data_IF_894610565786
#
_entry.id   IF_894610565786
#
_cell.length_a   1.000
_cell.length_b   1.000
_cell.length_c   1.000
_cell.angle_alpha   90.00
_cell.angle_beta   90.00
_cell.angle_gamma   90.00
#
_symmetry.space_group_name_H-M   'P 1'
#
loop_
_entity.id
_entity.type
_entity.pdbx_description
1 polymer ?
#
# COMPACT_ATOMS: atom_id res chain seq x y z
N UNK A 1 -22.52 -27.99 -7.84
CA UNK A 1 -21.79 -26.24 -8.51
C UNK A 1 -22.60 -25.18 -8.53
N UNK A 2 -21.99 -24.32 -7.87
CA UNK A 2 -22.99 -23.11 -7.58
C UNK A 2 -23.37 -23.08 -8.99
N UNK A 3 -24.53 -22.19 -9.38
CA UNK A 3 -24.92 -21.95 -10.81
C UNK A 3 -23.99 -20.97 -11.70
N UNK A 4 -23.72 -20.05 -10.83
CA UNK A 4 -23.36 -18.92 -10.88
C UNK A 4 -21.52 -18.78 -10.37
N UNK A 5 -20.81 -18.33 -11.55
CA UNK A 5 -19.09 -18.32 -11.33
C UNK A 5 -18.65 -17.20 -10.62
N UNK A 6 -18.09 -16.70 -9.84
CA UNK A 6 -17.41 -15.82 -9.01
C UNK A 6 -16.02 -15.87 -9.90
N UNK A 7 -15.61 -14.37 -10.51
CA UNK A 7 -14.29 -14.76 -11.15
C UNK A 7 -13.55 -13.34 -10.69
N UNK A 8 -12.19 -14.23 -9.84
CA UNK A 8 -10.85 -12.57 -9.46
C UNK A 8 -9.83 -12.95 -11.00
N UNK A 9 -9.35 -11.87 -10.98
CA UNK A 9 -8.42 -11.74 -11.74
C UNK A 9 -6.63 -11.44 -11.18
N UNK A 10 -5.75 -11.62 -11.31
CA UNK A 10 -4.74 -11.20 -11.28
C UNK A 10 -3.67 -11.88 -11.91
N UNK A 11 -2.45 -10.99 -12.62
CA UNK A 11 -1.14 -10.99 -13.23
C UNK A 11 0.09 -10.49 -12.33
N UNK A 12 1.23 -10.65 -12.63
CA UNK A 12 2.53 -10.68 -11.82
C UNK A 12 2.12 -10.21 -9.99
N UNK A 13 3.17 -10.29 -9.71
CA UNK A 13 3.90 -10.18 -8.42
C UNK A 13 2.82 -9.77 -7.60
N UNK A 14 2.64 -10.49 -6.31
CA UNK A 14 1.10 -10.08 -5.49
C UNK A 14 1.47 -9.73 -4.30
N UNK A 15 1.44 -8.77 -3.63
CA UNK A 15 2.06 -8.00 -2.14
C UNK A 15 0.77 -8.61 -1.19
N UNK A 16 1.08 -9.26 0.39
CA UNK A 16 0.77 -9.97 1.10
C UNK A 16 -0.63 -9.01 1.51
N UNK A 17 -1.24 -7.99 1.51
CA UNK A 17 -2.61 -7.54 1.59
C UNK A 17 -3.44 -8.14 0.96
N UNK A 18 -2.83 -8.12 -0.40
CA UNK A 18 -3.90 -8.96 -1.34
C UNK A 18 -4.39 -9.83 -1.60
N UNK A 19 -3.05 -11.03 -1.04
CA UNK A 19 -3.00 -12.27 -1.07
C UNK A 19 -4.05 -12.54 0.31
N UNK A 20 -4.43 -11.67 1.48
CA UNK A 20 -5.26 -11.48 2.33
C UNK A 20 -6.80 -11.18 1.43
N UNK A 21 -6.67 -10.38 0.93
CA UNK A 21 -7.52 -9.86 0.32
C UNK A 21 -8.59 -11.22 -0.19
N UNK A 22 -7.91 -11.84 -1.32
CA UNK A 22 -8.42 -12.90 -1.79
C UNK A 22 -8.80 -14.52 -0.97
N UNK A 23 -7.84 -14.37 0.35
CA UNK A 23 -8.20 -14.91 1.15
C UNK A 23 -9.71 -14.89 2.22
N UNK A 24 -10.20 -13.70 2.35
CA UNK A 24 -11.50 -13.03 2.63
C UNK A 24 -12.45 -13.48 1.63
N UNK A 25 -12.13 -13.45 0.52
CA UNK A 25 -13.01 -14.02 -0.49
C UNK A 25 -12.98 -14.88 -0.66
N UNK A 26 -11.69 -15.81 -0.73
CA UNK A 26 -12.26 -17.57 -0.57
C UNK A 26 -13.23 -17.61 0.30
N UNK A 27 -12.65 -17.42 1.55
CA UNK A 27 -14.04 -17.72 3.22
C UNK A 27 -15.32 -17.56 2.33
N UNK A 28 -15.71 -16.20 1.90
CA UNK A 28 -16.97 -16.08 1.80
C UNK A 28 -17.58 -17.02 0.35
N UNK A 29 -16.85 -16.83 -0.31
CA UNK A 29 -16.79 -17.86 -1.37
C UNK A 29 -15.98 -19.19 -1.92
N UNK A 30 -16.05 -19.95 -1.01
CA UNK A 30 -15.27 -20.99 -1.53
C UNK A 30 -15.21 -21.62 -3.02
N UNK A 31 -15.91 -21.39 -3.91
CA UNK A 31 -16.38 -21.41 -5.24
C UNK A 31 -15.77 -19.92 -6.38
N UNK A 32 -14.92 -19.09 -5.85
CA UNK A 32 -14.50 -18.00 -6.25
C UNK A 32 -13.53 -18.80 -7.38
N UNK A 33 -13.09 -18.45 -8.49
CA UNK A 33 -12.07 -18.42 -9.19
C UNK A 33 -11.06 -17.08 -9.79
N UNK A 34 -9.96 -17.64 -8.90
CA UNK A 34 -9.21 -16.61 -9.33
C UNK A 34 -8.29 -17.14 -10.88
N UNK A 35 -8.19 -16.05 -11.78
CA UNK A 35 -7.59 -16.48 -13.03
C UNK A 35 -6.14 -15.44 -13.29
N UNK A 36 -5.18 -16.23 -13.77
CA UNK A 36 -4.48 -14.95 -14.69
C UNK A 36 -4.36 -15.14 -15.89
N UNK A 37 -3.39 -15.05 -16.69
CA UNK A 37 -3.71 -15.02 -18.03
C UNK A 37 -4.09 -16.03 -18.44
N UNK A 38 -3.53 -17.17 -18.42
CA UNK A 38 -3.39 -17.83 -19.01
C UNK A 38 -4.86 -19.18 -18.44
N UNK A 39 -4.84 -18.92 -17.57
CA UNK A 39 -6.73 -19.64 -17.28
C UNK A 39 -7.41 -18.40 -17.38
N UNK A 40 -7.12 -16.83 -18.02
CA UNK A 40 -8.17 -16.57 -18.98
C UNK A 40 -8.39 -16.97 -20.33
N UNK A 41 -6.92 -17.17 -20.92
CA UNK A 41 -6.84 -17.47 -21.83
C UNK A 41 -7.88 -18.83 -22.46
N UNK A 42 -7.54 -19.80 -21.30
CA UNK A 42 -8.70 -21.28 -22.08
C UNK A 42 -9.96 -21.22 -22.18
N UNK A 43 -10.52 -19.42 -21.33
CA UNK A 43 -12.40 -19.43 -21.23
C UNK A 43 -12.02 -18.66 -22.53
N UNK A 44 -11.03 -17.69 -23.35
CA UNK A 44 -11.22 -16.84 -24.19
C UNK A 44 -11.47 -17.48 -25.82
N UNK A 45 -12.25 -17.68 -26.31
CA UNK A 45 -12.50 -17.98 -27.65
C UNK A 45 -13.50 -17.41 -28.69
N UNK A 46 -13.77 -16.09 -28.28
CA UNK A 46 -14.64 -15.11 -28.68
C UNK A 46 -13.56 -13.64 -29.09
N UNK A 47 -13.53 -12.91 -30.29
CA UNK A 47 -12.81 -11.76 -30.87
C UNK A 47 -11.09 -12.25 -30.42
N UNK A 48 -10.66 -13.34 -30.58
CA UNK A 48 -9.23 -13.51 -30.58
C UNK A 48 -8.19 -12.72 -31.33
N UNK A 49 -8.67 -11.95 -32.18
CA UNK A 49 -8.34 -10.94 -33.15
C UNK A 49 -7.32 -9.71 -32.59
N UNK A 50 -8.08 -9.46 -30.97
CA UNK A 50 -7.70 -8.26 -30.63
C UNK A 50 -6.57 -8.27 -29.55
N UNK A 51 -5.26 -7.39 -29.40
CA UNK A 51 -4.25 -7.66 -28.99
C UNK A 51 -3.94 -7.47 -27.28
N UNK A 52 -4.35 -7.95 -26.73
CA UNK A 52 -4.86 -8.43 -25.47
C UNK A 52 -3.33 -8.35 -24.63
N UNK A 53 -2.60 -8.70 -25.09
CA UNK A 53 -1.02 -9.21 -24.87
C UNK A 53 -0.30 -7.72 -24.81
N UNK A 54 -0.95 -6.90 -25.92
CA UNK A 54 -0.24 -5.29 -25.90
C UNK A 54 -0.69 -4.67 -24.99
N UNK A 55 -1.72 -4.59 -24.31
CA UNK A 55 -2.44 -3.72 -23.17
C UNK A 55 -1.50 -3.22 -22.31
N UNK A 56 -1.78 -2.21 -21.33
CA UNK A 56 -1.38 -2.42 -19.87
C UNK A 56 -2.30 -3.07 -19.18
N UNK A 57 -1.80 -3.95 -18.14
CA UNK A 57 -2.11 -4.95 -17.05
C UNK A 57 -4.09 -4.57 -16.95
N UNK A 58 -3.85 -3.05 -16.47
CA UNK A 58 -5.13 -2.61 -15.92
C UNK A 58 -6.57 -2.70 -16.96
N UNK A 59 -5.77 -2.45 -18.49
CA UNK A 59 -6.57 -2.75 -19.52
C UNK A 59 -6.75 -4.06 -20.11
N UNK A 60 -5.60 -4.97 -19.65
CA UNK A 60 -6.24 -6.56 -19.93
C UNK A 60 -7.44 -7.00 -18.66
N UNK A 61 -7.01 -6.76 -17.56
CA UNK A 61 -8.21 -6.95 -16.81
C UNK A 61 -9.60 -6.35 -17.14
N UNK A 62 -9.84 -4.98 -17.88
CA UNK A 62 -11.02 -4.28 -18.00
C UNK A 62 -11.70 -4.74 -19.01
N UNK A 63 -10.79 -5.32 -19.77
CA UNK A 63 -11.32 -6.36 -21.33
C UNK A 63 -11.88 -8.16 -20.53
N UNK A 64 -10.59 -8.59 -19.68
CA UNK A 64 -11.29 -9.47 -18.93
C UNK A 64 -12.00 -10.20 -18.50
N UNK A 65 -12.64 -8.89 -17.54
CA UNK A 65 -13.96 -8.78 -16.76
C UNK A 65 -15.17 -8.42 -17.33
N UNK A 66 -14.83 -7.59 -18.66
CA UNK A 66 -16.12 -7.85 -19.09
C UNK A 66 -16.31 -8.86 -20.31
N UNK A 67 -14.97 -9.51 -21.03
CA UNK A 67 -15.57 -11.02 -21.51
C UNK A 67 -16.21 -11.65 -20.42
N UNK A 68 -15.59 -12.17 -19.22
CA UNK A 68 -16.14 -12.95 -18.24
C UNK A 68 -17.65 -12.95 -18.13
N UNK A 69 -18.04 -11.76 -17.70
CA UNK A 69 -18.91 -11.08 -17.94
C UNK A 69 -20.13 -11.51 -18.69
N UNK A 70 -19.62 -11.38 -20.23
CA UNK A 70 -20.74 -11.01 -21.21
C UNK A 70 -21.09 -12.77 -21.83
N UNK A 71 -19.87 -13.89 -21.65
CA UNK A 71 -20.25 -15.26 -22.16
C UNK A 71 -20.25 -15.87 -21.35
N UNK A 72 -19.83 -15.99 -19.95
CA UNK A 72 -20.05 -16.69 -18.99
C UNK A 72 -20.95 -16.28 -17.44
N UNK A 73 -21.57 -14.94 -17.62
CA UNK A 73 -21.72 -14.05 -16.72
C UNK A 73 -21.50 -14.25 -14.97
N UNK A 74 -22.22 -14.46 -13.82
CA UNK A 74 -21.99 -14.60 -12.90
C UNK A 74 -21.40 -13.39 -12.16
N UNK A 75 -20.05 -13.13 -11.49
CA UNK A 75 -19.86 -11.65 -10.14
C UNK A 75 -18.36 -11.78 -11.25
N UNK A 76 -18.06 -10.54 -10.93
CA UNK A 76 -16.58 -10.54 -11.14
C UNK A 76 -16.30 -9.01 -9.81
N UNK A 77 -14.94 -9.68 -9.41
CA UNK A 77 -14.79 -8.95 -8.26
C UNK A 77 -12.86 -8.69 -8.53
N UNK A 78 -12.78 -7.67 -8.60
CA UNK A 78 -11.30 -7.06 -8.08
C UNK A 78 -10.03 -7.64 -7.03
N UNK A 79 -9.30 -7.76 -7.02
CA UNK A 79 -8.52 -9.00 -6.16
C UNK A 79 -7.98 -8.18 -4.67
N UNK A 80 -8.27 -7.04 -4.95
CA UNK A 80 -8.23 -6.12 -3.52
C UNK A 80 -9.32 -5.50 -3.29
N UNK A 81 -10.43 -6.35 -3.51
CA UNK A 81 -11.81 -6.62 -2.21
C UNK A 81 -11.55 -7.10 -0.58
N UNK A 82 -11.57 -6.61 -0.12
CA UNK A 82 -11.95 -7.13 1.56
C UNK A 82 -13.65 -7.70 1.60
N UNK A 83 -13.52 -8.51 1.38
CA UNK A 83 -15.24 -9.35 1.85
C UNK A 83 -15.62 -9.89 3.02
N UNK A 84 -16.66 -9.33 3.50
CA UNK A 84 -17.13 -9.02 4.58
C UNK A 84 -18.32 -10.16 4.91
N UNK A 85 -19.12 -10.32 4.14
CA UNK A 85 -20.27 -11.20 3.81
C UNK A 85 -20.21 -12.18 2.15
N UNK A 86 -21.13 -13.53 2.17
CA UNK A 86 -20.79 -14.08 0.89
C UNK A 86 -21.37 -13.33 -0.29
N UNK A 87 -20.74 -13.00 -0.86
CA UNK A 87 -20.81 -12.24 -2.29
C UNK A 87 -21.77 -13.05 -3.10
N UNK A 88 -21.89 -14.21 -2.76
CA UNK A 88 -23.43 -14.98 -4.04
C UNK A 88 -24.48 -14.85 -4.06
N UNK A 89 -25.23 -14.16 -3.26
CA UNK A 89 -26.98 -13.21 -3.62
C UNK A 89 -25.84 -12.29 -4.37
N UNK A 90 -24.95 -11.29 -4.69
CA UNK A 90 -24.63 -10.49 -5.72
C UNK A 90 -24.73 -11.16 -6.83
N UNK A 91 -24.35 -12.27 -7.12
CA UNK A 91 -24.08 -13.05 -8.45
C UNK A 91 -25.67 -13.23 -8.76
N UNK A 92 -26.91 -13.83 -7.91
CA UNK A 92 -28.04 -14.02 -8.01
C UNK A 92 -29.03 -12.90 -8.78
N UNK A 93 -28.80 -11.77 -7.61
CA UNK A 93 -29.31 -10.73 -7.70
C UNK A 93 -29.29 -10.38 -9.47
N UNK A 94 -27.93 -10.30 -10.18
CA UNK A 94 -27.43 -10.35 -11.56
C UNK A 94 -28.41 -11.22 -12.61
N UNK A 95 -28.23 -12.02 -12.02
CA UNK A 95 -29.26 -13.15 -13.04
C UNK A 95 -30.63 -12.55 -13.20
N UNK A 96 -30.99 -12.21 -12.15
CA UNK A 96 -32.68 -11.56 -11.59
C UNK A 96 -33.04 -10.41 -12.20
N UNK A 97 -31.86 -9.64 -12.37
CA UNK A 97 -31.95 -8.24 -12.69
C UNK A 97 -31.06 -7.70 -13.62
N UNK A 98 -31.02 -8.93 -14.60
CA UNK A 98 -29.89 -9.07 -15.65
C UNK A 98 -28.24 -8.41 -15.75
N UNK A 99 -28.60 -7.48 -14.75
CA UNK A 99 -27.28 -6.58 -14.22
C UNK A 99 -27.06 -6.41 -12.94
N UNK A 100 -25.92 -6.35 -12.14
CA UNK A 100 -25.93 -5.59 -11.11
C UNK A 100 -24.37 -4.65 -10.70
N UNK A 101 -24.80 -4.18 -10.08
CA UNK A 101 -23.17 -2.91 -9.97
C UNK A 101 -23.47 -1.85 -9.33
N UNK A 102 -22.87 -1.08 -9.10
CA UNK A 102 -22.67 0.46 -7.95
C UNK A 102 -21.95 1.52 -8.72
N UNK A 103 -22.34 2.31 -8.20
CA UNK A 103 -21.65 3.88 -8.82
C UNK A 103 -20.49 4.28 -7.93
N UNK A 104 -19.85 4.75 -8.30
CA UNK A 104 -18.31 5.19 -7.46
C UNK A 104 -19.14 6.81 -6.97
N UNK A 105 -18.66 7.04 -5.95
CA UNK A 105 -18.57 8.65 -5.62
C UNK A 105 -18.77 9.90 -6.26
N UNK A 106 -17.76 9.22 -7.37
CA UNK A 106 -17.91 10.60 -8.91
C UNK A 106 -18.76 10.46 -9.62
N UNK A 107 -19.91 9.28 -9.66
CA UNK A 107 -21.32 9.09 -10.04
C UNK A 107 -20.99 8.40 -11.27
N UNK A 108 -19.61 8.13 -11.90
CA UNK A 108 -19.57 6.84 -12.74
C UNK A 108 -20.00 5.09 -12.16
N UNK A 109 -20.30 4.42 -13.62
CA UNK A 109 -20.24 2.89 -13.09
C UNK A 109 -18.86 2.60 -12.33
N UNK A 110 -18.73 1.92 -11.39
CA UNK A 110 -17.42 1.19 -11.10
C UNK A 110 -17.66 -0.23 -11.68
N UNK A 111 -16.78 -0.75 -12.52
CA UNK A 111 -16.38 -2.12 -13.05
C UNK A 111 -15.43 -3.18 -11.64
N UNK A 112 -15.31 -2.62 -10.99
CA UNK A 112 -14.14 -3.33 -9.71
C UNK A 112 -14.74 -4.21 -8.97
N UNK A 113 -16.48 -3.97 -8.94
CA UNK A 113 -17.67 -5.49 -8.62
C UNK A 113 -18.74 -5.15 -9.49
N UNK A 114 -19.03 -5.90 -10.70
CA UNK A 114 -20.68 -6.31 -11.29
C UNK A 114 -20.69 -7.40 -11.48
N UNK A 115 -21.66 -7.78 -11.31
CA UNK A 115 -22.47 -8.93 -12.07
C UNK A 115 -23.15 -8.90 -13.04
N UNK A 116 -23.76 -9.84 -14.18
CA UNK A 116 -24.47 -10.03 -15.19
C UNK A 116 -25.01 -11.55 -15.34
N UNK A 117 -26.08 -11.36 -16.17
CA UNK A 117 -26.12 -12.55 -16.78
C UNK A 117 -25.94 -12.98 -18.13
N UNK A 118 -25.19 -14.41 -18.41
CA UNK A 118 -24.64 -13.84 -19.43
C UNK A 118 -25.24 -13.93 -20.63
N UNK A 119 -24.99 -13.33 -21.88
CA UNK A 119 -25.99 -12.61 -23.01
C UNK A 119 -27.02 -11.57 -22.95
N UNK A 120 -26.64 -11.13 -21.39
CA UNK A 120 -27.00 -9.91 -20.64
C UNK A 120 -27.25 -8.70 -21.58
N UNK A 121 -28.21 -7.53 -21.36
CA UNK A 121 -28.64 -6.37 -22.94
C UNK A 121 -27.46 -5.69 -22.41
N UNK A 122 -27.33 -5.12 -21.06
CA UNK A 122 -26.18 -4.55 -20.68
C UNK A 122 -24.84 -5.25 -20.65
N UNK A 123 -24.46 -6.09 -20.05
CA UNK A 123 -23.18 -6.82 -20.48
C UNK A 123 -22.46 -7.11 -21.92
N UNK A 124 -23.55 -7.44 -22.35
CA UNK A 124 -23.46 -7.41 -23.77
C UNK A 124 -23.40 -6.20 -24.78
N UNK A 125 -23.81 -5.14 -24.22
CA UNK A 125 -23.41 -3.80 -24.90
C UNK A 125 -22.45 -3.01 -24.53
N UNK A 126 -22.25 -3.46 -23.39
CA UNK A 126 -20.74 -2.65 -22.34
C UNK A 126 -19.64 -3.41 -23.41
N UNK A 127 -19.74 -4.98 -22.96
CA UNK A 127 -18.76 -5.86 -24.12
C UNK A 127 -18.71 -5.45 -25.91
N UNK A 128 -19.82 -5.07 -26.21
CA UNK A 128 -19.59 -4.64 -27.66
C UNK A 128 -18.70 -3.17 -28.16
N UNK A 129 -18.97 -2.47 -26.90
CA UNK A 129 -18.60 -1.29 -26.82
C UNK A 129 -16.69 -1.58 -26.53
N UNK A 130 -16.37 -2.21 -25.38
CA UNK A 130 -14.95 -2.23 -25.22
C UNK A 130 -14.09 -2.93 -26.57
N UNK A 131 -14.78 -4.08 -27.36
CA UNK A 131 -14.27 -4.58 -27.91
C UNK A 131 -14.43 -3.71 -29.49
N UNK A 132 -15.19 -2.84 -29.88
CA UNK A 132 -15.12 -1.71 -30.73
C UNK A 132 -13.83 -0.83 -30.04
N UNK A 133 -13.82 -0.77 -28.98
CA UNK A 133 -13.04 0.81 -28.27
C UNK A 133 -11.44 0.26 -28.73
N UNK A 134 -11.45 -1.07 -28.77
CA UNK A 134 -9.89 -1.88 -29.01
C UNK A 134 -9.81 -1.86 -30.29
N UNK A 135 -10.62 -2.21 -31.27
CA UNK A 135 -10.54 -2.00 -32.90
C UNK A 135 -9.99 -1.31 -33.43
N UNK A 136 -10.41 0.06 -32.69
CA UNK A 136 -10.08 1.56 -33.09
C UNK A 136 -8.53 2.08 -33.21
N UNK A 137 -7.91 0.75 -32.05
CA UNK A 137 -6.04 0.94 -32.28
C UNK A 137 -5.93 2.58 -32.08
N UNK A 138 -6.51 2.91 -31.21
CA UNK A 138 -6.19 4.34 -30.26
C UNK A 138 -5.84 4.34 -29.46
N UNK A 139 -4.93 5.20 -29.10
CA UNK A 139 -4.50 5.81 -27.26
C UNK A 139 -5.47 5.39 -25.97
N UNK A 140 -5.39 4.09 -25.14
CA UNK A 140 -6.61 4.11 -24.18
C UNK A 140 -6.50 5.14 -23.28
N UNK A 141 -7.61 5.44 -22.35
CA UNK A 141 -7.45 6.53 -21.07
C UNK A 141 -8.16 5.55 -19.86
N UNK A 142 -7.48 5.98 -18.97
CA UNK A 142 -7.72 4.95 -17.63
C UNK A 142 -9.74 4.59 -17.66
N UNK A 143 -10.26 5.31 -18.03
CA UNK A 143 -11.77 4.59 -18.56
C UNK A 143 -12.21 3.92 -19.41
N UNK A 144 -12.00 4.17 -20.98
CA UNK A 144 -11.82 3.68 -21.99
C UNK A 144 -12.63 1.89 -22.10
N UNK A 145 -12.32 1.56 -20.90
CA UNK A 145 -12.59 0.27 -21.06
C UNK A 145 -13.33 -0.53 -20.16
N UNK A 146 -13.53 0.09 -19.30
CA UNK A 146 -14.21 0.05 -18.10
C UNK A 146 -15.57 1.11 -17.91
N UNK A 147 -15.44 2.05 -17.15
CA UNK A 147 -16.76 3.17 -17.05
C UNK A 147 -17.26 3.92 -18.03
N UNK A 148 -16.41 3.87 -18.67
CA UNK A 148 -16.98 4.80 -19.81
C UNK A 148 -18.02 4.07 -20.50
N UNK A 149 -17.62 2.63 -21.22
CA UNK A 149 -18.57 1.78 -21.74
C UNK A 149 -19.68 1.52 -20.94
N UNK A 150 -19.58 1.21 -19.86
CA UNK A 150 -20.33 0.74 -18.87
C UNK A 150 -21.53 1.57 -18.76
N UNK A 151 -21.50 2.89 -18.47
CA UNK A 151 -22.14 3.67 -18.32
C UNK A 151 -22.96 4.42 -19.31
N UNK A 152 -22.28 4.36 -20.51
CA UNK A 152 -23.21 3.95 -22.22
C UNK A 152 -24.06 2.94 -22.22
N UNK A 153 -23.78 1.60 -21.70
CA UNK A 153 -24.60 0.59 -21.76
C UNK A 153 -26.00 0.58 -20.49
N UNK A 154 -25.14 1.12 -19.56
CA UNK A 154 -26.68 1.51 -18.50
C UNK A 154 -27.57 2.41 -18.94
N UNK A 155 -27.53 3.74 -20.01
CA UNK A 155 -28.09 4.27 -19.83
C UNK A 155 -28.83 4.24 -21.37
N UNK A 156 -28.00 2.69 -21.82
CA UNK A 156 -28.91 2.49 -23.02
C UNK A 156 -29.91 1.00 -22.60
N UNK A 157 -29.52 0.26 -21.82
CA UNK A 157 -30.13 -1.06 -21.41
C UNK A 157 -30.73 -1.39 -20.03
N UNK A 158 -30.00 -0.08 -19.20
CA UNK A 158 -30.20 -0.45 -17.76
C UNK A 158 -31.39 -0.20 -17.05
N UNK A 159 -32.83 -0.74 -18.09
CA UNK A 159 -34.10 -0.38 -17.22
C UNK A 159 -33.97 -1.55 -16.33
N UNK A 160 -33.75 -2.67 -16.34
CA UNK A 160 -33.73 -3.88 -15.20
C UNK A 160 -32.51 -3.66 -14.38
N UNK A 161 -31.46 -3.28 -14.45
CA UNK A 161 -30.27 -3.16 -13.51
C UNK A 161 -30.61 -2.49 -12.62
N UNK A 162 -30.20 -3.82 -11.42
CA UNK A 162 -29.67 -3.28 -10.19
C UNK A 162 -28.82 -2.63 -9.64
N UNK A 163 -28.37 -1.25 -9.45
CA UNK A 163 -27.86 -0.48 -9.16
C UNK A 163 -27.48 -0.11 -7.57
N UNK A 164 -26.60 -1.27 -6.81
CA UNK A 164 -26.47 -0.76 -5.50
C UNK A 164 -25.89 0.23 -4.50
N UNK A 165 -25.84 0.60 -3.23
CA UNK A 165 -25.89 1.66 -2.59
C UNK A 165 -24.28 1.87 -2.75
N UNK A 166 -23.64 2.67 -3.08
CA UNK A 166 -21.92 2.81 -2.72
C UNK A 166 -21.34 2.58 -1.81
N UNK A 167 -21.95 2.63 -0.42
CA UNK A 167 -21.58 2.64 1.34
C UNK A 167 -22.02 1.13 1.11
N UNK A 168 -22.43 0.13 0.62
CA UNK A 168 -22.75 -1.17 0.86
C UNK A 168 -21.44 -2.10 -0.15
N UNK A 169 -21.07 -1.46 -0.84
CA UNK A 169 -19.94 -1.93 -1.74
C UNK A 169 -18.30 -1.19 -1.70
N UNK A 170 -18.16 -0.26 -1.22
CA UNK A 170 -17.22 0.72 -1.27
C UNK A 170 -17.05 1.77 0.21
N UNK A 171 -17.33 1.72 1.25
CA UNK A 171 -17.96 2.59 2.35
C UNK A 171 -16.51 3.82 2.28
N UNK A 172 -15.55 3.15 2.02
CA UNK A 172 -14.38 3.87 1.71
C UNK A 172 -13.90 4.36 0.62
N UNK A 173 -14.18 5.68 0.15
CA UNK A 173 -13.52 6.31 -1.47
C UNK A 173 -12.02 6.05 -1.32
N UNK A 174 -11.72 5.25 -2.69
CA UNK A 174 -10.59 5.18 -3.28
C UNK A 174 -9.61 6.47 -2.88
N UNK A 175 -10.83 7.88 -3.20
CA UNK A 175 -9.51 8.58 -2.61
C UNK A 175 -9.44 9.55 -0.79
N UNK A 176 -9.83 8.52 -0.35
CA UNK A 176 -9.47 8.57 1.12
C UNK A 176 -8.75 7.44 1.83
N UNK A 177 -7.77 6.93 0.91
CA UNK A 177 -7.28 5.38 1.14
C UNK A 177 -6.40 5.57 2.03
N UNK A 178 -6.04 6.84 3.07
CA UNK A 178 -5.07 7.13 3.49
C UNK A 178 -6.13 6.25 4.95
N UNK A 179 -6.95 6.39 5.46
CA UNK A 179 -7.58 5.90 6.49
C UNK A 179 -7.40 4.47 6.54
N UNK A 180 -6.98 3.39 5.76
CA UNK A 180 -6.58 2.05 6.08
C UNK A 180 -5.60 2.31 6.71
N UNK A 181 -4.16 3.46 6.25
CA UNK A 181 -3.49 3.38 7.50
C UNK A 181 -3.16 3.40 8.76
N UNK A 182 -4.74 4.27 8.88
CA UNK A 182 -5.10 4.95 10.60
C UNK A 182 -5.21 3.89 11.98
N UNK A 183 -3.96 3.66 12.87
CA UNK A 183 -4.11 3.23 14.22
C UNK A 183 -5.10 3.26 14.91
N UNK A 184 -5.51 2.38 15.09
CA UNK A 184 -6.78 2.38 16.44
C UNK A 184 -6.56 1.21 17.44
N UNK A 185 -7.56 0.94 18.10
CA UNK A 185 -8.54 -0.09 18.52
C UNK A 185 -9.30 -0.79 18.01
N UNK A 186 -9.70 -1.96 18.09
CA UNK A 186 -10.34 -2.80 16.60
C UNK A 186 -12.02 -2.53 17.37
N UNK A 187 -11.89 -2.12 18.47
CA UNK A 187 -13.82 -1.37 19.17
C UNK A 187 -13.87 0.21 18.50
N UNK A 188 -12.96 1.00 18.43
CA UNK A 188 -12.89 2.10 17.32
C UNK A 188 -12.95 1.73 16.21
N UNK A 189 -12.50 1.05 15.32
CA UNK A 189 -12.33 0.82 14.11
C UNK A 189 -13.89 0.27 13.47
N UNK A 190 -14.25 -0.67 14.65
CA UNK A 190 -15.63 -1.60 14.25
C UNK A 190 -16.98 -0.49 14.57
N UNK A 191 -16.38 0.92 15.49
CA UNK A 191 -17.88 1.75 15.27
C UNK A 191 -17.65 3.03 14.27
N UNK A 192 -16.68 2.77 12.99
CA UNK A 192 -16.34 3.35 11.93
C UNK A 192 -17.03 2.70 10.91
N UNK A 193 -17.41 1.64 10.86
CA UNK A 193 -18.09 0.70 9.89
C UNK A 193 -19.38 0.65 9.42
N UNK A 194 -19.52 0.49 8.69
CA UNK A 194 -20.88 0.57 7.98
C UNK A 194 -20.92 -1.40 8.05
N UNK A 195 -22.58 -1.17 8.52
CA UNK A 195 -22.84 -2.78 9.11
C UNK A 195 -23.14 -3.58 8.27
N UNK A 196 -23.71 -2.42 7.00
CA UNK A 196 -24.39 -3.68 6.21
C UNK A 196 -23.59 -3.91 4.89
N UNK A 197 -22.36 -3.75 5.19
CA UNK A 197 -21.29 -3.36 3.86
C UNK A 197 -21.53 -4.56 3.47
N UNK A 198 -21.32 -5.39 2.49
CA UNK A 198 -20.86 -6.52 1.64
C UNK A 198 -19.23 -6.65 1.92
N UNK A 199 -18.78 -5.79 1.90
CA UNK A 199 -17.29 -5.62 1.10
C UNK A 199 -16.78 -4.19 1.38
N UNK A 200 -15.02 -4.44 0.96
CA UNK A 200 -14.43 -2.81 1.03
C UNK A 200 -13.59 -3.25 0.11
N UNK A 201 -14.17 -2.37 -1.44
CA UNK A 201 -13.42 -2.18 -2.05
C UNK A 201 -12.26 -1.39 -2.35
N UNK A 202 -11.02 -1.58 -2.14
CA UNK A 202 -9.47 -1.03 -1.79
C UNK A 202 -9.06 -0.56 -3.28
N UNK A 203 -8.11 0.22 -3.58
CA UNK A 203 -7.22 0.81 -4.48
C UNK A 203 -5.86 0.02 -4.22
N UNK A 204 -5.61 -0.88 -5.03
CA UNK A 204 -4.27 -1.55 -5.04
C UNK A 204 -3.11 0.21 -5.61
N UNK A 205 -4.04 0.95 -6.26
CA UNK A 205 -2.91 1.64 -7.52
C UNK A 205 -2.47 2.73 -5.93
N UNK A 206 -3.42 3.09 -4.83
CA UNK A 206 -3.66 4.55 -4.22
C UNK A 206 -2.61 3.50 -3.18
N UNK A 207 -3.11 2.53 -2.54
CA UNK A 207 -2.10 1.79 -1.62
C UNK A 207 -0.83 2.29 -1.50
N UNK A 208 -0.03 1.55 -3.04
CA UNK A 208 0.66 1.71 -3.30
C UNK A 208 1.67 3.27 -3.70
N UNK A 209 0.71 4.24 -4.09
CA UNK A 209 0.38 5.59 -4.66
C UNK A 209 1.21 6.50 -3.67
N UNK A 210 0.21 6.33 -2.51
CA UNK A 210 0.24 7.72 -1.23
C UNK A 210 1.27 6.90 -0.48
N UNK A 211 2.51 7.79 0.20
CA UNK A 211 3.17 7.99 0.92
C UNK A 211 3.00 7.62 2.02
N UNK A 212 1.40 7.91 2.88
CA UNK A 212 0.71 7.04 4.03
C UNK A 212 0.00 6.21 4.08
N UNK A 213 -0.01 5.16 2.73
CA UNK A 213 -0.11 3.69 2.77
C UNK A 213 0.69 2.95 2.33
N UNK A 214 1.71 3.65 1.53
CA UNK A 214 2.54 2.32 0.87
C UNK A 214 2.89 1.84 1.57
N UNK A 215 3.63 1.90 2.77
CA UNK A 215 3.80 0.60 4.09
C UNK A 215 3.23 -0.54 4.13
N UNK A 216 1.79 -0.30 3.92
CA UNK A 216 0.97 -1.52 3.69
C UNK A 216 1.52 -2.58 2.65
N UNK A 217 1.85 -2.32 1.64
CA UNK A 217 2.12 -2.81 0.36
C UNK A 217 3.21 -3.47 0.90
N UNK A 218 4.50 -3.30 1.60
CA UNK A 218 5.72 -3.78 2.18
C UNK A 218 5.67 -4.58 3.18
N UNK A 219 4.47 -4.58 4.03
CA UNK A 219 4.30 -5.58 5.19
C UNK A 219 4.13 -6.84 4.86
N UNK A 220 4.68 -7.85 5.66
CA UNK A 220 4.11 -9.56 5.32
C UNK A 220 2.97 -9.77 6.23
N UNK A 221 2.29 -10.80 5.68
CA UNK A 221 0.55 -11.26 6.09
C UNK A 221 0.85 -11.04 7.86
N UNK A 222 1.21 -11.95 8.11
CA UNK A 222 1.92 -11.97 9.51
C UNK A 222 1.75 -10.49 10.32
N UNK A 223 2.63 -9.90 9.78
CA UNK A 223 2.72 -8.46 10.84
C UNK A 223 1.44 -7.15 10.10
N UNK A 224 0.53 -7.46 8.95
CA UNK A 224 -0.72 -7.01 8.26
C UNK A 224 -1.93 -7.75 9.26
N UNK A 225 -2.04 -8.88 9.78
CA UNK A 225 -2.78 -9.56 10.69
C UNK A 225 -2.73 -9.36 12.44
N UNK A 226 -1.33 -8.95 12.20
CA UNK A 226 -1.00 -8.19 13.95
C UNK A 226 -1.44 -6.87 14.32
N UNK A 227 -1.11 -5.73 13.21
CA UNK A 227 -1.38 -4.82 13.20
C UNK A 227 -2.52 -4.20 13.73
N UNK A 228 -2.65 -2.82 14.28
CA UNK A 228 -3.69 -1.73 14.55
C UNK A 228 -4.74 -0.91 13.31
N UNK A 229 -3.44 -0.77 11.81
CA UNK A 229 -4.16 -0.74 10.78
C UNK A 229 -5.89 -0.72 10.79
N UNK A 230 -6.76 0.62 9.78
CA UNK A 230 -8.02 -0.14 9.53
C UNK A 230 -7.65 -1.13 8.35
N UNK A 231 -6.89 -1.68 7.99
CA UNK A 231 -6.91 -2.55 6.96
C UNK A 231 -7.05 -3.68 7.50
N UNK A 232 -5.67 -3.93 8.60
CA UNK A 232 -5.32 -5.21 9.25
C UNK A 232 -6.62 -5.39 10.24
N UNK A 233 -7.29 -4.49 10.37
CA UNK A 233 -9.09 -4.68 11.01
C UNK A 233 -10.08 -5.37 9.93
N UNK A 234 -10.18 -4.74 8.80
CA UNK A 234 -10.60 -5.31 8.02
C UNK A 234 -10.81 -6.61 7.56
N UNK A 235 -9.44 -7.28 7.13
CA UNK A 235 -8.15 -8.15 6.73
C UNK A 235 -9.13 -9.20 8.05
N UNK A 236 -8.50 -9.14 9.25
CA UNK A 236 -9.29 -9.66 10.32
C UNK A 236 -10.80 -10.30 10.62
N UNK A 237 -11.52 -8.92 10.38
CA UNK A 237 -13.02 -9.32 10.47
C UNK A 237 -13.46 -10.10 9.17
N UNK A 238 -12.86 -10.05 7.69
CA UNK A 238 -13.42 -10.51 6.67
C UNK A 238 -12.63 -12.03 7.36
N UNK A 239 -11.72 -12.38 7.41
CA UNK A 239 -10.83 -13.61 7.92
C UNK A 239 -12.01 -14.18 9.38
N UNK A 240 -12.62 -13.51 9.79
CA UNK A 240 -13.54 -14.54 11.14
C UNK A 240 -12.17 -14.33 12.16
N UNK A 241 -10.70 -13.71 12.17
CA UNK A 241 -9.87 -13.79 13.05
C UNK A 241 -10.64 -12.98 14.35
N UNK A 242 -10.33 -13.24 15.62
CA UNK A 242 -10.54 -12.76 16.87
C UNK A 242 -9.72 -11.53 16.78
N UNK A 243 -10.33 -10.15 17.73
CA UNK A 243 -9.65 -8.88 17.83
C UNK A 243 -8.88 -8.98 18.37
N UNK A 244 -7.89 -7.74 18.09
CA UNK A 244 -6.48 -8.18 18.70
C UNK A 244 -7.51 -7.36 20.55
N UNK A 245 -6.94 -8.43 21.50
CA UNK A 245 -6.98 -8.18 22.69
C UNK A 245 -7.10 -7.01 23.79
N UNK A 246 -5.81 -6.31 23.49
CA UNK A 246 -5.18 -5.08 24.24
C UNK A 246 -5.88 -4.15 23.76
N UNK A 247 -6.53 -3.19 24.63
CA UNK A 247 -6.49 -1.87 24.74
C UNK A 247 -5.62 -1.15 23.69
N UNK A 248 -5.46 -0.57 22.98
CA UNK A 248 -4.87 0.44 22.35
C UNK A 248 -5.49 2.03 22.61
N UNK A 249 -4.69 2.48 23.66
CA UNK A 249 -4.97 4.09 23.79
C UNK A 249 -3.53 4.69 23.82
N UNK A 250 -2.64 4.76 22.37
CA UNK A 250 -1.53 5.33 22.76
C UNK A 250 -1.80 7.03 23.51
N UNK A 251 -0.50 6.48 24.18
CA UNK A 251 0.15 8.07 25.74
C UNK A 251 -0.17 8.84 24.17
N UNK A 252 -0.13 10.60 24.74
CA UNK A 252 0.21 11.57 24.00
C UNK A 252 1.00 11.43 23.38
N UNK A 253 1.79 11.64 22.04
CA UNK A 253 2.98 11.94 21.71
C UNK A 253 3.44 13.42 22.75
N UNK A 254 4.73 13.41 22.84
CA UNK A 254 5.07 14.33 23.62
C UNK A 254 5.20 15.29 22.44
N UNK A 255 5.47 16.66 22.69
CA UNK A 255 5.70 17.86 21.57
C UNK A 255 6.51 17.89 20.53
N UNK A 256 7.95 16.95 21.65
CA UNK A 256 9.45 17.29 20.58
C UNK A 256 9.41 15.80 20.33
N UNK A 257 8.35 14.96 20.42
CA UNK A 257 8.24 13.81 19.24
C UNK A 257 7.52 14.28 17.99
N UNK A 258 7.40 13.02 16.98
CA UNK A 258 6.60 12.97 15.58
C UNK A 258 6.64 13.70 14.40
N UNK A 259 6.23 14.59 14.27
CA UNK A 259 6.59 15.39 13.17
C UNK A 259 6.42 14.63 11.46
N UNK A 260 6.05 13.91 11.72
CA UNK A 260 6.50 12.34 10.54
C UNK A 260 4.85 12.94 9.38
N UNK A 261 3.65 13.32 10.49
CA UNK A 261 2.30 13.36 9.39
C UNK A 261 1.68 12.02 8.80
N UNK A 262 2.06 10.71 9.76
CA UNK A 262 1.45 9.80 9.08
C UNK A 262 2.16 8.92 8.03
N UNK A 263 2.87 9.73 7.44
CA UNK A 263 4.16 9.41 6.08
C UNK A 263 5.58 8.68 6.83
N UNK A 264 5.88 7.61 5.71
CA UNK A 264 7.23 7.46 5.70
C UNK A 264 8.02 8.56 4.32
N UNK A 265 9.07 8.74 4.66
CA UNK A 265 9.91 9.01 3.74
C UNK A 265 10.52 8.23 2.51
N UNK A 266 9.84 7.57 1.74
CA UNK A 266 10.51 6.33 1.02
C UNK A 266 11.12 6.92 0.14
N UNK A 267 12.40 5.85 0.00
CA UNK A 267 13.29 6.24 -0.51
C UNK A 267 14.17 4.76 -1.11
N UNK A 268 13.35 3.98 -2.11
CA UNK A 268 13.23 3.00 -2.22
C UNK A 268 14.50 2.54 -3.13
N UNK A 269 14.53 3.37 -4.22
CA UNK A 269 16.09 3.56 -5.20
C UNK A 269 17.50 3.83 -4.48
N UNK A 270 17.41 4.78 -3.60
CA UNK A 270 18.67 5.20 -2.54
C UNK A 270 18.92 4.16 -1.55
N UNK A 271 18.13 3.34 -1.22
CA UNK A 271 18.27 2.03 -0.44
C UNK A 271 18.85 0.69 -1.02
N UNK A 272 18.57 0.75 -2.24
CA UNK A 272 19.22 -0.20 -3.07
C UNK A 272 19.98 -0.14 -3.58
N UNK A 273 20.68 0.97 -4.08
CA UNK A 273 21.80 1.43 -4.28
C UNK A 273 23.01 1.11 -3.09
N UNK A 274 22.67 1.27 -1.81
CA UNK A 274 23.25 1.18 -0.83
C UNK A 274 23.19 -0.35 -0.40
N UNK A 275 22.38 -1.40 -0.10
CA UNK A 275 22.13 -2.64 0.02
C UNK A 275 23.32 -3.41 -1.40
N UNK A 276 22.98 -2.75 -2.43
CA UNK A 276 23.97 -3.42 -3.50
C UNK A 276 25.27 -3.12 -3.38
N UNK A 277 25.69 -1.47 -2.71
CA UNK A 277 27.66 -0.99 -2.79
C UNK A 277 27.56 -2.25 -2.03
N UNK A 278 26.90 -1.55 -0.25
CA UNK A 278 27.75 -2.16 0.52
C UNK A 278 27.75 -4.42 0.73
N UNK A 279 26.74 -4.45 0.16
CA UNK A 279 26.64 -5.71 0.30
C UNK A 279 25.53 -6.07 1.77
N UNK A 280 24.50 -5.13 1.94
CA UNK A 280 24.32 -5.16 3.35
C UNK A 280 23.37 -6.09 3.67
N UNK A 281 23.46 -6.86 4.75
CA UNK A 281 22.15 -7.81 4.82
C UNK A 281 21.46 -7.47 6.48
N UNK A 282 21.55 -6.26 6.72
CA UNK A 282 20.85 -6.10 7.91
C UNK A 282 20.80 -4.29 7.91
N UNK A 283 19.87 -3.51 8.72
CA UNK A 283 19.15 -2.19 8.62
C UNK A 283 18.97 -1.98 9.80
N UNK A 284 19.05 -0.33 10.29
CA UNK A 284 18.61 -0.01 10.90
C UNK A 284 18.07 1.20 10.54
N UNK A 285 16.85 1.89 11.11
CA UNK A 285 15.85 2.95 10.92
C UNK A 285 15.78 3.93 11.98
N UNK A 286 16.74 5.03 12.06
CA UNK A 286 16.49 5.76 13.39
C UNK A 286 15.77 7.01 12.95
N UNK A 287 14.92 7.29 13.98
CA UNK A 287 13.83 8.14 13.44
C UNK A 287 12.90 7.63 12.74
N UNK A 288 12.41 6.29 12.42
CA UNK A 288 11.36 5.50 11.15
C UNK A 288 10.30 6.09 10.94
N UNK A 289 9.65 6.81 12.70
CA UNK A 289 8.25 7.19 12.37
C UNK A 289 7.34 5.99 11.82
N UNK A 290 6.49 6.05 11.25
CA UNK A 290 5.72 4.79 10.13
C UNK A 290 6.90 3.97 9.88
N UNK A 291 6.98 2.54 9.53
CA UNK A 291 8.47 1.90 9.44
C UNK A 291 8.10 1.60 8.15
N UNK A 292 7.95 1.76 7.20
CA UNK A 292 8.20 2.02 5.43
C UNK A 292 9.09 1.66 5.33
N UNK A 293 10.06 2.47 5.64
CA UNK A 293 11.47 2.09 4.86
C UNK A 293 11.81 0.65 5.35
N UNK A 294 11.63 0.06 7.20
CA UNK A 294 11.99 -0.87 7.77
C UNK A 294 11.25 -1.83 7.07
N UNK A 295 9.91 -2.15 6.65
CA UNK A 295 9.09 -3.08 6.10
C UNK A 295 9.86 -3.53 4.11
N UNK A 296 10.08 -2.13 3.87
CA UNK A 296 10.54 -2.34 2.52
C UNK A 296 12.06 -3.02 2.00
N UNK A 297 13.15 -2.52 3.57
CA UNK A 297 14.37 -3.37 3.98
C UNK A 297 14.00 -4.71 3.62
N UNK A 298 12.84 -5.04 5.01
CA UNK A 298 12.43 -6.63 4.79
C UNK A 298 12.33 -7.53 3.44
N UNK A 299 11.29 -6.59 2.94
CA UNK A 299 11.14 -7.26 1.78
C UNK A 299 12.57 -7.35 0.50
N UNK A 300 13.76 -6.62 0.88
CA UNK A 300 14.32 -7.17 -0.25
C UNK A 300 15.62 -7.90 0.90
N UNK A 301 15.11 -8.52 1.42
CA UNK A 301 15.75 -9.47 2.11
C UNK A 301 16.11 -9.45 3.38
N UNK A 302 17.06 -8.18 3.64
CA UNK A 302 17.90 -7.68 5.20
C UNK A 302 16.84 -7.90 6.23
N UNK A 303 17.41 -8.03 7.42
CA UNK A 303 17.05 -7.84 8.78
C UNK A 303 17.14 -6.83 9.31
N UNK A 304 15.78 -6.18 9.36
CA UNK A 304 15.64 -4.56 9.32
C UNK A 304 14.51 -3.99 11.44
N UNK A 305 15.27 -3.23 11.72
CA UNK A 305 14.52 -2.80 12.28
C UNK A 305 14.46 -1.27 12.49
N UNK A 306 13.41 -0.56 13.35
CA UNK A 306 13.73 0.76 13.53
C UNK A 306 13.80 1.26 14.81
N UNK A 307 14.16 2.60 14.93
CA UNK A 307 14.21 3.22 16.09
C UNK A 307 12.91 4.64 16.46
N UNK A 308 12.23 4.82 16.94
CA UNK A 308 11.42 5.92 17.20
C UNK A 308 10.65 6.29 18.97
N UNK A 309 10.33 7.49 18.77
CA UNK A 309 10.02 7.95 19.97
C UNK A 309 8.13 7.79 20.17
N UNK A 310 7.81 7.70 19.36
CA UNK A 310 5.98 8.06 19.09
C UNK A 310 5.78 6.73 19.38
N UNK A 311 4.95 6.70 20.60
CA UNK A 311 4.40 5.72 20.98
C UNK A 311 2.76 5.51 19.76
N UNK A 312 2.22 6.09 19.12
CA UNK A 312 1.61 5.69 18.09
C UNK A 312 2.09 4.92 17.11
N UNK A 313 3.20 4.72 16.70
CA UNK A 313 3.60 3.30 16.15
C UNK A 313 4.74 2.82 16.89
N UNK A 314 5.68 3.14 17.87
CA UNK A 314 6.67 2.47 18.52
C UNK A 314 6.12 1.54 19.48
N UNK A 315 4.70 1.99 20.12
CA UNK A 315 4.52 0.77 21.06
C UNK A 315 3.47 -0.54 20.72
N UNK A 316 4.14 -1.43 20.94
CA UNK A 316 3.82 -2.54 20.56
C UNK A 316 4.26 -3.02 18.86
N UNK A 317 5.25 -2.58 18.51
CA UNK A 317 5.57 -3.22 17.09
C UNK A 317 6.46 -4.02 17.31
N UNK A 318 6.24 -4.73 16.36
CA UNK A 318 7.19 -6.46 16.12
C UNK A 318 8.27 -5.78 15.23
N UNK A 319 8.71 -4.35 14.92
CA UNK A 319 9.68 -3.72 14.15
C UNK A 319 10.40 -2.65 14.64
N UNK A 320 10.11 -1.86 15.33
CA UNK A 320 10.33 -1.04 15.91
C UNK A 320 10.68 -0.80 17.66
N UNK A 321 11.83 -0.28 17.76
CA UNK A 321 12.20 0.13 19.35
C UNK A 321 11.77 1.50 19.84
N UNK A 322 10.70 1.49 20.66
CA UNK A 322 10.53 2.42 21.55
C UNK A 322 11.36 3.14 22.17
N UNK A 323 11.98 4.10 21.65
CA UNK A 323 13.44 4.88 22.47
C UNK A 323 13.26 6.66 22.15
N UNK A 324 12.99 7.51 23.44
CA UNK A 324 13.19 8.87 23.23
C UNK A 324 14.77 9.39 24.06
N UNK A 325 15.46 9.62 22.86
CA UNK A 325 16.60 10.36 22.67
C UNK A 325 17.02 11.06 23.41
N UNK A 326 15.86 11.92 24.20
CA UNK A 326 16.58 12.70 24.96
C UNK A 326 16.28 12.25 26.62
N UNK A 327 16.01 11.01 26.48
CA UNK A 327 16.36 10.63 28.04
C UNK A 327 17.72 9.17 28.15
N UNK A 328 18.14 9.23 27.07
CA UNK A 328 19.45 8.67 27.13
C UNK A 328 19.99 8.03 25.41
N UNK A 329 21.52 7.56 25.40
CA UNK A 329 21.82 6.47 24.40
C UNK A 329 20.65 5.08 24.22
N UNK A 330 20.79 4.83 23.44
CA UNK A 330 20.66 3.27 23.02
C UNK A 330 21.65 2.22 22.16
N UNK A 331 22.06 1.23 22.39
CA UNK A 331 22.59 0.38 21.85
C UNK A 331 21.51 -1.07 21.67
N UNK A 332 21.36 -0.51 19.87
CA UNK A 332 20.69 -1.08 19.15
C UNK A 332 20.63 -2.56 18.43
N UNK A 333 22.26 -3.03 18.91
CA UNK A 333 23.15 -3.91 18.27
C UNK A 333 23.97 -3.75 17.10
N UNK A 334 24.26 -4.71 16.01
CA UNK A 334 25.07 -4.64 14.99
C UNK A 334 24.52 -4.48 13.83
N UNK A 335 24.73 -3.22 13.07
CA UNK A 335 23.96 -3.66 11.20
C UNK A 335 24.24 -3.34 10.18
N UNK A 336 24.67 -3.60 9.24
CA UNK A 336 25.61 -2.74 7.85
C UNK A 336 25.26 -1.82 7.59
N UNK A 337 24.02 -1.57 7.73
CA UNK A 337 23.19 0.17 7.44
C UNK A 337 22.86 0.70 8.60
N UNK A 338 23.02 1.79 8.87
CA UNK A 338 22.01 2.28 9.69
C UNK A 338 21.72 3.63 8.77
N UNK A 339 20.44 4.36 8.96
CA UNK A 339 19.63 5.24 8.02
C UNK A 339 19.14 6.54 8.90
N UNK A 340 19.53 7.31 8.92
CA UNK A 340 18.25 8.42 9.43
C UNK A 340 17.76 9.90 8.05
N UNK A 341 16.29 9.77 8.29
CA UNK A 341 16.11 10.76 7.51
C UNK A 341 15.06 11.80 7.66
N UNK A 342 15.52 13.44 8.01
CA UNK A 342 14.16 13.81 8.76
C UNK A 342 13.85 13.51 10.28
N UNK A 343 15.03 13.36 10.81
CA UNK A 343 16.04 12.89 12.52
C UNK A 343 16.78 14.01 13.09
N UNK A 344 17.98 13.99 12.52
CA UNK A 344 18.61 14.51 13.29
C UNK A 344 18.95 15.68 13.77
N UNK A 345 18.24 16.55 13.19
CA UNK A 345 17.72 18.01 13.38
C UNK A 345 16.34 18.42 14.64
N UNK A 346 15.38 17.28 14.63
CA UNK A 346 14.75 16.86 15.46
C UNK A 346 14.99 16.37 16.63
N UNK A 347 16.52 16.75 17.00
CA UNK A 347 17.50 16.40 18.21
C UNK A 347 17.93 17.46 18.61
N UNK A 348 18.20 18.01 20.15
CA UNK A 348 18.71 18.84 20.38
C UNK A 348 20.18 18.50 20.83
N UNK A 349 21.14 19.60 20.10
CA UNK A 349 22.61 19.23 20.14
C UNK A 349 23.34 18.89 21.37
N UNK A 350 22.73 19.35 22.47
CA UNK A 350 22.99 17.99 23.56
C UNK A 350 22.71 16.69 23.43
N UNK A 351 21.86 16.17 22.98
CA UNK A 351 21.77 14.39 22.72
C UNK A 351 22.03 13.95 21.41
N UNK A 352 23.13 14.83 20.63
CA UNK A 352 23.69 14.16 19.96
C UNK A 352 24.24 13.45 19.88
N UNK A 353 25.37 13.19 20.98
CA UNK A 353 25.68 11.81 21.80
C UNK A 353 24.99 10.67 21.61
N UNK A 354 23.43 10.68 22.32
CA UNK A 354 22.60 9.63 21.94
C UNK A 354 22.25 8.68 21.14
N UNK A 355 21.80 9.33 20.10
CA UNK A 355 21.79 8.65 18.52
C UNK A 355 22.94 8.62 17.75
N UNK A 356 24.36 9.10 18.42
CA UNK A 356 25.22 8.73 17.60
C UNK A 356 25.71 7.20 18.25
N UNK A 357 25.90 6.64 19.74
CA UNK A 357 25.72 5.79 20.20
C UNK A 357 25.36 4.46 19.59
N UNK A 358 24.21 4.33 19.29
CA UNK A 358 23.63 3.90 18.32
C UNK A 358 23.87 3.32 16.76
N UNK A 359 24.41 4.49 16.43
CA UNK A 359 25.13 5.12 15.20
C UNK A 359 26.43 3.78 15.30
N UNK A 360 26.73 3.83 15.97
CA UNK A 360 27.91 3.75 17.15
C UNK A 360 28.13 1.71 16.45
N UNK A 361 26.89 1.28 16.79
CA UNK A 361 26.62 -0.09 15.90
C UNK A 361 26.57 -0.59 14.27
N UNK A 362 26.56 0.80 13.61
CA UNK A 362 26.45 0.25 11.96
C UNK A 362 28.35 0.56 11.85
N UNK A 363 27.95 -0.33 10.58
CA UNK A 363 28.93 -0.27 9.47
C UNK A 363 28.83 1.08 8.15
N UNK A 364 28.15 1.21 8.06
CA UNK A 364 27.78 2.40 6.81
C UNK A 364 26.81 3.15 7.69
N UNK A 365 26.40 4.70 7.43
CA UNK A 365 25.47 5.57 7.69
C UNK A 365 25.06 6.16 6.85
N UNK A 366 23.94 6.06 6.46
CA UNK A 366 23.18 7.21 5.44
C UNK A 366 22.41 8.15 6.59
N UNK A 367 22.45 9.49 6.37
CA UNK A 367 21.43 10.46 6.87
C UNK A 367 21.31 11.74 6.06
N UNK A 368 20.08 12.10 5.78
CA UNK A 368 19.63 13.55 5.98
C UNK A 368 19.63 14.59 7.12
N UNK A 369 19.42 15.78 6.56
CA UNK A 369 19.71 16.95 7.72
C UNK A 369 19.23 18.49 6.95
N UNK A 370 18.37 18.55 7.97
CA UNK A 370 17.92 20.32 7.87
C UNK A 370 18.77 21.25 7.58
N UNK A 371 18.88 22.29 6.65
CA UNK A 371 20.00 23.44 6.87
C UNK A 371 19.44 24.51 7.63
N UNK A 372 20.44 25.43 8.47
CA UNK A 372 20.02 26.28 8.88
C UNK A 372 18.82 27.26 8.99
N UNK A 373 17.83 27.37 9.33
CA UNK A 373 16.71 28.25 9.18
C UNK A 373 15.76 27.32 8.47
N UNK A 374 15.91 26.27 8.14
CA UNK A 374 14.73 25.30 7.46
C UNK A 374 13.57 25.08 8.55
N UNK A 375 12.26 25.65 8.02
CA UNK A 375 11.02 25.30 9.07
C UNK A 375 10.98 23.91 9.06
N UNK A 376 10.55 23.23 9.97
CA UNK A 376 9.49 22.01 10.32
C UNK A 376 9.24 22.21 12.09
N UNK A 377 8.50 20.33 12.23
CA UNK A 377 8.20 20.43 13.36
C UNK A 377 9.41 19.92 14.25
N UNK A 378 9.47 21.18 15.66
CA UNK A 378 10.65 20.52 16.56
C UNK A 378 12.35 20.51 16.04
N UNK A 379 11.96 21.41 14.76
CA UNK A 379 13.91 21.58 14.38
C UNK A 379 14.49 22.69 14.88
N UNK A 380 15.41 21.99 15.96
CA UNK A 380 16.16 22.51 17.30
C UNK A 380 17.56 22.58 17.11
N UNK A 381 17.89 21.45 15.71
CA UNK A 381 19.15 21.57 15.44
C UNK A 381 19.99 21.56 13.83
N UNK A 382 19.21 22.51 12.87
CA UNK A 382 19.34 22.46 11.79
C UNK A 382 20.53 22.99 11.54
N UNK A 383 22.03 22.23 10.57
CA UNK A 383 23.18 22.50 10.70
C UNK A 383 23.68 21.98 9.22
N UNK A 384 24.69 22.61 9.10
CA UNK A 384 25.35 22.38 7.43
C UNK A 384 25.87 21.07 7.86
N UNK A 385 26.08 20.33 6.70
CA UNK A 385 26.82 19.14 6.22
C UNK A 385 28.19 19.06 6.85
N UNK A 386 28.89 19.93 6.80
CA UNK A 386 30.37 20.03 7.15
C UNK A 386 30.28 19.59 9.07
N UNK A 387 28.92 19.84 10.07
CA UNK A 387 28.54 20.01 11.08
C UNK A 387 28.72 18.42 11.28
N UNK A 388 27.54 17.79 10.30
CA UNK A 388 27.56 16.10 10.87
C UNK A 388 28.99 15.70 10.09
N UNK A 389 29.70 16.15 9.28
CA UNK A 389 30.83 15.55 8.98
C UNK A 389 31.74 15.20 10.19
N UNK A 390 31.90 16.28 11.22
CA UNK A 390 32.71 16.66 12.10
C UNK A 390 32.20 15.33 13.13
N UNK A 391 30.50 15.44 13.33
CA UNK A 391 30.22 15.12 14.43
C UNK A 391 30.46 13.35 14.30
N UNK A 392 29.99 12.83 13.16
CA UNK A 392 30.60 11.72 12.22
C UNK A 392 31.97 10.74 12.51
N UNK A 393 33.08 11.97 12.42
CA UNK A 393 34.04 11.76 12.81
C UNK A 393 34.36 11.57 14.03
N UNK A 394 33.95 12.81 14.80
CA UNK A 394 34.32 12.31 16.23
C UNK A 394 33.91 10.71 16.64
N UNK A 395 32.70 10.21 15.91
CA UNK A 395 31.96 9.27 16.19
C UNK A 395 33.15 7.68 15.61
N UNK A 396 33.81 7.90 15.08
CA UNK A 396 34.78 6.64 14.37
C UNK A 396 34.48 7.00 12.62
N UNK A 397 33.48 7.41 12.30
CA UNK A 397 33.04 7.43 10.82
C UNK A 397 34.14 8.55 9.97
N UNK A 398 33.91 7.97 8.74
CA UNK A 398 34.53 8.88 7.50
C UNK A 398 33.28 9.01 6.49
N UNK A 399 33.18 10.39 5.79
CA UNK A 399 32.38 10.60 4.95
C UNK A 399 32.64 9.87 3.88
N UNK A 400 31.87 8.83 2.98
CA UNK A 400 32.18 8.38 1.69
C UNK A 400 31.27 9.59 0.89
N UNK A 401 32.11 10.47 -0.12
CA UNK A 401 31.56 11.23 -1.12
C UNK A 401 30.81 10.41 -2.51
N UNK A 402 31.64 9.21 -2.64
CA UNK A 402 31.19 8.43 -3.93
C UNK A 402 29.89 7.78 -3.65
N UNK A 403 29.66 7.06 -2.06
CA UNK A 403 28.59 6.36 -1.73
C UNK A 403 27.32 7.87 -1.90
N UNK A 404 27.47 8.83 -1.05
CA UNK A 404 26.62 10.48 -1.14
C UNK A 404 26.22 10.50 -2.34
N UNK A 405 27.21 10.47 -3.61
CA UNK A 405 26.99 10.92 -5.10
C UNK A 405 26.07 10.06 -5.39
N UNK A 406 26.47 8.71 -5.19
CA UNK A 406 25.63 7.22 -5.52
C UNK A 406 24.15 7.72 -4.90
N UNK A 407 24.26 7.84 -3.78
CA UNK A 407 22.60 8.19 -3.24
C UNK A 407 21.41 9.24 -3.90
N UNK A 408 22.24 10.04 -4.10
CA UNK A 408 21.92 11.37 -4.36
C UNK A 408 21.51 11.02 -6.03
N UNK A 409 21.61 10.49 -6.83
CA UNK A 409 22.01 10.13 -8.09
C UNK A 409 20.79 9.01 -8.06
N UNK A 410 20.52 8.51 -7.48
CA UNK A 410 19.07 7.25 -7.25
C UNK A 410 17.89 7.26 -6.57
N UNK A 411 18.32 8.57 -5.94
CA UNK A 411 17.15 8.54 -4.93
C UNK A 411 15.89 8.67 -5.94
N UNK A 412 14.90 8.24 -5.41
CA UNK A 412 13.41 7.99 -5.36
C UNK A 412 12.37 9.21 -4.42
N UNK A 413 13.22 9.46 -3.43
CA UNK A 413 12.00 10.47 -2.76
C UNK A 413 11.16 11.36 -3.38
N UNK A 414 10.07 11.61 -2.81
CA UNK A 414 9.47 12.46 -4.03
C UNK A 414 9.76 14.13 -3.06
N UNK A 415 10.33 14.37 -1.60
CA UNK A 415 10.49 15.37 -1.07
C UNK A 415 12.07 15.68 -1.76
N UNK A 416 12.78 15.06 -2.10
CA UNK A 416 13.77 15.17 -2.37
C UNK A 416 14.90 15.71 -1.25
N UNK A 417 14.59 15.25 0.08
CA UNK A 417 15.89 15.22 1.20
C UNK A 417 17.39 14.70 0.62
N UNK A 418 16.93 13.43 0.30
CA UNK A 418 18.31 12.93 0.22
C UNK A 418 19.47 12.90 -0.64
N UNK A 419 18.46 13.91 -2.45
CA UNK A 419 19.28 14.57 -3.70
C UNK A 419 20.28 15.58 -2.57
N UNK A 420 18.97 16.67 -1.80
CA UNK A 420 19.88 18.04 -1.43
C UNK A 420 20.98 17.62 -0.01
N UNK A 421 20.50 16.84 0.64
CA UNK A 421 21.18 16.95 1.75
C UNK A 421 21.50 15.57 2.33
N UNK A 422 21.47 14.63 1.96
CA UNK A 422 21.74 13.61 2.18
C UNK A 422 23.66 13.18 2.32
N UNK A 423 24.02 12.61 2.93
CA UNK A 423 25.60 12.56 3.33
C UNK A 423 25.41 10.28 3.72
N UNK A 424 26.46 9.88 2.90
CA UNK A 424 26.86 8.82 3.70
C UNK A 424 28.45 8.54 4.37
N UNK A 425 28.22 7.64 5.32
CA UNK A 425 29.31 7.70 6.41
C UNK A 425 29.69 5.96 6.12
N UNK A 426 31.25 5.81 6.40
CA UNK A 426 31.84 4.18 6.58
C UNK A 426 32.34 4.39 7.57
N UNK A 427 32.74 3.51 8.57
CA UNK A 427 33.48 3.41 10.22
C UNK A 427 35.22 2.95 9.62
N UNK A 428 35.57 4.09 10.54
CA UNK A 428 37.25 3.98 9.94
C UNK A 428 37.43 3.25 10.23
N UNK A 429 38.17 1.99 9.23
CA UNK A 429 38.80 0.70 9.59
C UNK A 429 40.04 0.25 10.22
#
# INVERSE_FOLDING_TARGET
>A
MTDHPIWLFWEGPRPAYIDLCLQTILRRCPGARLLDRAGFDALWVHDRDLPLDSLALNHQSDFIRAYLLAHHGGLYVDADCVALRDLSPLAEMARQHGFVGYREPQGYMSCNLMGARAGGAVIADHYRRVVARLRRRTPLQWLDLASTPMNAAIAARGREALILPTPAIMPLPWNESEALAVRRDDSRHAALMVEDAWCYMLSNNTIRGDERTRLLSHMPAEHLLAERYFLSYLLRRGLDLPPLADAFVPEPTPEHLGGHEHKTQFDEGALDYLIARFGANSFLDVGCGPPGMVYYARSRGLHAMGVDGDPLYARDSPVIIEHDYARGPLDAGRYDLGWAVEFVEHVDEDYVPHFMATFGGCEHVFITAAVPGQPGHHHVNCQWGDYWIARFAEAGFVHDPDATAGVRAHSSMRSRFSEQTGLVFSRAG
#
